data_IF_345595723655
#
_entry.id   IF_345595723655
#
_cell.length_a   1.000
_cell.length_b   1.000
_cell.length_c   1.000
_cell.angle_alpha   90.00
_cell.angle_beta   90.00
_cell.angle_gamma   90.00
#
_symmetry.space_group_name_H-M   'P 1'
#
loop_
_entity.id
_entity.type
_entity.pdbx_description
1 polymer ?
#
# COMPACT_ATOMS: atom_id res chain seq x y z
N UNK A 1 6.82 -17.54 -7.46
CA UNK A 1 8.26 -16.96 -8.08
C UNK A 1 7.26 -16.67 -10.12
N UNK A 2 7.20 -15.92 -10.18
CA UNK A 2 6.89 -15.11 -11.36
C UNK A 2 8.10 -15.54 -12.73
N UNK A 3 7.85 -15.97 -13.55
CA UNK A 3 8.85 -16.47 -14.70
C UNK A 3 8.62 -15.45 -15.59
N UNK A 4 9.32 -13.57 -15.83
CA UNK A 4 9.39 -13.37 -16.32
C UNK A 4 9.72 -13.43 -18.03
N UNK A 5 10.32 -14.50 -18.12
CA UNK A 5 10.82 -15.15 -19.30
C UNK A 5 9.81 -15.16 -20.21
N UNK A 6 8.78 -15.98 -19.92
CA UNK A 6 7.83 -16.32 -20.74
C UNK A 6 6.69 -15.38 -21.52
N UNK A 7 6.53 -14.12 -20.40
CA UNK A 7 6.07 -13.15 -20.82
C UNK A 7 6.97 -12.32 -21.86
N UNK A 8 7.96 -12.54 -22.25
CA UNK A 8 8.67 -11.45 -22.92
C UNK A 8 8.51 -12.29 -24.25
N UNK A 9 9.11 -13.21 -24.27
CA UNK A 9 8.44 -14.20 -25.39
C UNK A 9 7.44 -14.05 -26.27
N UNK A 10 6.84 -13.94 -25.44
CA UNK A 10 5.81 -13.45 -26.39
C UNK A 10 5.02 -12.37 -26.88
N UNK A 11 5.86 -11.45 -26.38
CA UNK A 11 6.28 -9.85 -26.99
C UNK A 11 7.48 -9.93 -28.30
N UNK A 12 8.10 -11.05 -28.41
CA UNK A 12 9.11 -11.04 -29.71
C UNK A 12 10.80 -10.42 -29.10
N UNK A 13 10.73 -10.89 -28.09
CA UNK A 13 12.09 -10.58 -27.27
C UNK A 13 12.38 -11.82 -26.78
N UNK A 14 13.75 -12.42 -27.02
CA UNK A 14 14.68 -13.78 -26.33
C UNK A 14 15.62 -13.09 -25.84
N UNK A 15 16.07 -14.62 -25.12
CA UNK A 15 17.44 -14.32 -24.24
C UNK A 15 18.81 -14.65 -24.91
N UNK A 16 19.65 -14.39 -25.10
CA UNK A 16 20.89 -14.02 -25.89
C UNK A 16 21.40 -15.78 -25.22
N UNK A 17 22.01 -16.33 -26.82
CA UNK A 17 22.12 -17.82 -26.75
C UNK A 17 23.43 -18.39 -25.37
N UNK A 18 24.05 -16.88 -25.49
CA UNK A 18 25.79 -17.43 -24.59
C UNK A 18 25.02 -17.23 -23.07
N UNK A 19 24.02 -16.91 -22.93
CA UNK A 19 23.63 -16.64 -21.36
C UNK A 19 22.56 -18.05 -21.09
N UNK A 20 22.16 -18.62 -22.04
CA UNK A 20 21.27 -19.90 -21.76
C UNK A 20 22.09 -20.91 -20.48
N UNK A 21 23.31 -20.56 -20.62
CA UNK A 21 23.95 -21.78 -19.60
C UNK A 21 24.88 -21.21 -18.43
N UNK A 22 24.43 -20.44 -17.80
CA UNK A 22 24.87 -19.66 -16.47
C UNK A 22 24.09 -19.04 -15.78
N UNK A 23 23.74 -19.88 -14.14
CA UNK A 23 22.83 -20.19 -13.18
C UNK A 23 22.91 -19.10 -12.70
N UNK A 24 24.12 -18.45 -12.77
CA UNK A 24 24.00 -17.80 -10.72
C UNK A 24 24.18 -16.11 -10.79
N UNK A 25 24.22 -15.75 -12.40
CA UNK A 25 23.49 -13.86 -12.75
C UNK A 25 22.96 -14.00 -14.07
N UNK A 26 22.00 -14.21 -14.54
CA UNK A 26 20.90 -13.94 -15.54
C UNK A 26 20.93 -12.77 -16.20
N UNK A 27 22.01 -12.23 -17.25
CA UNK A 27 22.00 -11.14 -18.08
C UNK A 27 20.98 -11.20 -18.84
N UNK A 28 20.14 -10.47 -18.72
CA UNK A 28 18.38 -10.59 -19.55
C UNK A 28 19.00 -9.60 -20.73
N UNK A 29 19.43 -10.05 -22.14
CA UNK A 29 20.02 -9.31 -23.20
C UNK A 29 18.13 -9.00 -24.10
N UNK A 30 17.42 -8.28 -23.68
CA UNK A 30 16.47 -8.15 -24.99
C UNK A 30 16.66 -8.11 -26.36
N UNK A 31 17.19 -9.15 -27.12
CA UNK A 31 16.91 -8.61 -28.53
C UNK A 31 15.38 -8.90 -29.22
N UNK A 32 15.28 -7.25 -30.53
CA UNK A 32 14.35 -7.33 -31.21
C UNK A 32 14.40 -8.72 -32.43
N UNK A 33 13.60 -9.63 -32.47
CA UNK A 33 13.94 -10.64 -33.48
C UNK A 33 14.31 -10.20 -35.11
N UNK A 34 15.65 -10.91 -35.13
CA UNK A 34 16.36 -9.92 -36.39
C UNK A 34 15.84 -9.99 -37.90
N UNK A 35 14.57 -11.16 -37.97
CA UNK A 35 13.51 -11.25 -38.86
C UNK A 35 12.65 -9.61 -39.47
N UNK A 36 13.02 -9.05 -38.52
CA UNK A 36 11.74 -7.38 -38.64
C UNK A 36 12.35 -6.42 -38.81
N UNK A 37 13.94 -6.15 -39.03
CA UNK A 37 14.32 -4.80 -38.42
C UNK A 37 16.17 -4.35 -38.88
N UNK A 38 16.60 -3.51 -39.64
CA UNK A 38 18.04 -3.49 -40.06
C UNK A 38 18.52 -2.57 -39.60
N UNK A 39 18.62 -1.78 -38.71
CA UNK A 39 19.14 -0.80 -37.97
C UNK A 39 20.00 -0.79 -36.53
N UNK A 40 20.71 -0.33 -36.33
CA UNK A 40 21.63 -0.24 -35.31
C UNK A 40 21.21 -0.14 -33.90
N UNK A 41 21.72 -1.00 -33.23
CA UNK A 41 20.38 -1.60 -31.92
C UNK A 41 21.30 -1.46 -30.68
N UNK A 42 20.23 -0.74 -29.89
CA UNK A 42 21.08 -0.85 -28.31
C UNK A 42 20.59 -1.86 -27.75
N UNK A 43 21.06 -2.68 -26.71
CA UNK A 43 21.03 -3.54 -26.21
C UNK A 43 20.66 -3.54 -24.31
N UNK A 44 19.32 -3.77 -24.35
CA UNK A 44 18.88 -3.53 -22.56
C UNK A 44 19.34 -5.01 -21.86
N UNK A 45 19.96 -4.89 -20.86
CA UNK A 45 20.69 -5.58 -19.75
C UNK A 45 20.11 -5.50 -18.53
N UNK A 46 19.37 -6.68 -18.16
CA UNK A 46 18.91 -7.11 -16.92
C UNK A 46 20.12 -7.58 -16.06
N UNK A 47 20.54 -7.01 -14.74
CA UNK A 47 21.15 -8.05 -14.39
C UNK A 47 20.14 -9.19 -13.29
N UNK A 48 20.29 -10.18 -13.29
CA UNK A 48 19.61 -11.05 -12.00
C UNK A 48 20.65 -11.43 -10.93
N UNK A 49 20.62 -11.40 -9.62
CA UNK A 49 21.29 -12.09 -8.66
C UNK A 49 20.28 -12.76 -7.84
N UNK A 50 20.99 -14.21 -7.56
CA UNK A 50 20.00 -15.51 -6.64
C UNK A 50 18.85 -14.76 -5.10
N UNK A 51 19.61 -13.22 -4.78
CA UNK A 51 19.75 -13.10 -3.93
C UNK A 51 19.78 -11.20 -3.99
N UNK A 52 18.50 -10.85 -4.80
CA UNK A 52 18.39 -9.56 -5.20
C UNK A 52 18.39 -8.82 -3.75
N UNK A 53 18.80 -7.73 -3.59
CA UNK A 53 18.47 -6.57 -2.62
C UNK A 53 17.39 -5.97 -2.79
N UNK A 54 16.89 -5.39 -2.01
CA UNK A 54 15.63 -4.55 -1.58
C UNK A 54 15.83 -3.66 -3.11
N UNK A 55 16.54 -2.99 -3.34
CA UNK A 55 16.70 -1.83 -4.57
C UNK A 55 16.70 -2.94 -5.85
N UNK A 56 17.44 -3.53 -6.03
CA UNK A 56 17.68 -4.84 -6.93
C UNK A 56 16.17 -5.49 -7.20
N UNK A 57 15.36 -5.36 -6.35
CA UNK A 57 13.75 -6.05 -6.55
C UNK A 57 13.06 -4.83 -7.08
N UNK A 58 12.79 -3.42 -6.58
CA UNK A 58 11.96 -2.25 -7.12
C UNK A 58 12.51 -2.41 -8.43
N UNK A 59 13.56 -2.11 -8.23
CA UNK A 59 13.96 -1.54 -9.81
C UNK A 59 13.56 -2.54 -11.07
N UNK A 60 13.31 -4.05 -10.42
CA UNK A 60 13.37 -5.00 -11.30
C UNK A 60 11.93 -4.89 -11.70
N UNK A 61 11.39 -4.86 -10.48
CA UNK A 61 9.76 -4.20 -10.67
C UNK A 61 9.04 -3.35 -11.39
N UNK A 62 9.90 -2.02 -11.66
CA UNK A 62 9.45 -0.79 -12.52
C UNK A 62 10.07 -0.93 -13.54
N UNK A 63 10.84 -1.74 -13.80
CA UNK A 63 11.29 -1.77 -15.29
C UNK A 63 10.61 -3.07 -15.93
N UNK A 64 9.99 -4.14 -15.47
CA UNK A 64 9.16 -5.05 -16.16
C UNK A 64 7.89 -4.25 -16.14
N UNK A 65 7.43 -3.71 -15.70
CA UNK A 65 6.21 -2.45 -15.56
C UNK A 65 6.15 -1.36 -16.90
N UNK A 66 7.37 -0.60 -16.71
CA UNK A 66 7.68 0.00 -17.79
C UNK A 66 7.82 -0.40 -19.36
N UNK A 67 8.85 -1.41 -19.59
CA UNK A 67 8.77 -2.38 -20.70
C UNK A 67 7.61 -2.96 -21.13
N UNK A 68 6.51 -3.77 -20.09
CA UNK A 68 5.51 -4.47 -20.35
C UNK A 68 4.61 -3.34 -21.18
N UNK A 69 4.37 -1.98 -20.40
CA UNK A 69 3.67 -0.87 -20.62
C UNK A 69 4.19 -0.45 -22.02
N UNK A 70 5.04 -0.01 -22.15
CA UNK A 70 5.65 0.54 -23.62
C UNK A 70 5.65 -0.16 -24.49
N UNK A 71 5.65 -1.70 -24.80
CA UNK A 71 5.29 -2.95 -25.07
C UNK A 71 3.94 -3.06 -25.92
N UNK A 72 3.02 -2.33 -25.06
CA UNK A 72 1.60 -2.56 -25.11
C UNK A 72 1.42 -1.01 -25.72
N UNK A 73 1.63 -0.02 -25.89
CA UNK A 73 1.88 1.37 -26.09
C UNK A 73 2.30 1.35 -27.68
N UNK A 74 3.80 0.67 -27.79
CA UNK A 74 4.15 0.27 -29.46
C UNK A 74 3.15 -0.51 -29.71
N UNK A 75 2.15 -1.51 -29.47
CA UNK A 75 1.59 -2.24 -30.73
C UNK A 75 0.13 -1.42 -31.20
N UNK A 76 0.09 -0.11 -30.39
CA UNK A 76 -0.88 0.56 -30.45
C UNK A 76 -0.92 1.64 -30.85
N UNK A 77 0.17 2.09 -31.44
CA UNK A 77 1.01 3.23 -32.00
C UNK A 77 0.33 3.10 -34.03
N UNK A 78 0.29 4.10 -34.33
CA UNK A 78 -0.02 3.73 -35.88
C UNK A 78 1.27 3.94 -36.98
N UNK A 79 1.94 4.33 -36.39
CA UNK A 79 2.92 4.90 -36.84
C UNK A 79 4.78 4.41 -36.56
N UNK A 80 5.78 4.09 -37.15
CA UNK A 80 7.60 3.74 -36.54
C UNK A 80 8.00 4.55 -36.13
N UNK A 81 7.87 5.75 -36.49
CA UNK A 81 8.58 6.90 -36.03
C UNK A 81 8.39 7.40 -34.63
N UNK A 82 6.66 7.60 -33.86
CA UNK A 82 6.32 7.16 -33.03
C UNK A 82 6.85 6.11 -32.39
N UNK A 83 6.52 4.87 -32.69
CA UNK A 83 7.09 3.52 -31.86
C UNK A 83 8.29 3.30 -31.82
N UNK A 84 9.46 4.51 -32.20
CA UNK A 84 11.01 4.72 -32.07
C UNK A 84 11.04 6.00 -30.80
N UNK A 85 10.18 6.48 -31.13
CA UNK A 85 10.79 7.98 -29.72
C UNK A 85 9.83 7.70 -28.85
N UNK A 86 8.63 6.44 -28.73
CA UNK A 86 8.42 6.06 -27.41
C UNK A 86 9.05 5.08 -26.52
N UNK A 87 10.53 4.18 -27.39
CA UNK A 87 11.38 3.13 -27.07
C UNK A 87 12.25 4.22 -26.52
N UNK A 88 12.74 5.23 -27.28
CA UNK A 88 13.92 6.09 -27.12
C UNK A 88 13.88 7.22 -26.07
N UNK A 89 12.83 7.35 -25.42
CA UNK A 89 12.11 7.82 -24.17
C UNK A 89 12.28 7.41 -22.84
N UNK A 90 11.77 6.34 -23.08
CA UNK A 90 11.82 5.00 -22.21
C UNK A 90 13.39 4.39 -21.29
N UNK A 91 14.04 4.55 -22.41
CA UNK A 91 15.20 4.17 -22.60
C UNK A 91 16.01 5.61 -21.46
N UNK A 92 15.80 6.70 -21.94
CA UNK A 92 16.34 8.19 -21.30
C UNK A 92 16.02 7.77 -20.53
N UNK A 93 14.62 7.73 -19.64
CA UNK A 93 14.35 7.82 -18.31
C UNK A 93 14.26 6.70 -17.48
N UNK A 94 14.74 5.68 -18.26
CA UNK A 94 15.30 4.46 -17.11
C UNK A 94 16.98 5.37 -16.55
N UNK A 95 17.80 5.90 -17.59
CA UNK A 95 19.09 6.60 -17.65
C UNK A 95 19.03 7.81 -16.89
N UNK A 96 18.09 8.31 -17.03
CA UNK A 96 18.11 9.89 -15.84
C UNK A 96 17.61 9.50 -14.14
N UNK A 97 17.30 8.20 -13.91
CA UNK A 97 17.50 8.17 -12.69
C UNK A 97 19.17 7.86 -11.99
N UNK A 98 19.03 9.21 -10.79
CA UNK A 98 20.56 9.16 -9.95
C UNK A 98 21.21 7.71 -9.71
N UNK A 99 20.58 6.72 -9.49
CA UNK A 99 20.38 5.40 -8.30
C UNK A 99 21.12 4.55 -9.44
N UNK A 100 21.18 4.90 -10.92
CA UNK A 100 21.97 3.64 -12.20
C UNK A 100 23.42 3.80 -11.61
N UNK A 101 24.10 2.59 -11.64
CA UNK A 101 25.83 2.96 -11.26
C UNK A 101 26.26 3.12 -12.79
N UNK A 102 26.56 4.21 -13.23
CA UNK A 102 27.70 4.90 -14.22
C UNK A 102 28.68 4.00 -14.64
N UNK A 103 28.31 3.45 -16.17
CA UNK A 103 29.33 2.65 -16.61
C UNK A 103 31.29 2.69 -16.12
N UNK A 104 31.71 3.51 -15.29
CA UNK A 104 32.78 3.70 -15.13
C UNK A 104 33.04 2.97 -13.68
N UNK A 105 32.26 2.79 -13.11
CA UNK A 105 32.05 1.71 -11.82
C UNK A 105 32.52 0.47 -11.82
N UNK A 106 32.38 0.35 -13.40
CA UNK A 106 32.86 -1.39 -13.19
C UNK A 106 34.00 -1.68 -13.64
N UNK A 107 35.46 -1.90 -12.53
CA UNK A 107 36.72 -1.74 -13.04
C UNK A 107 37.21 -3.01 -12.64
N UNK A 108 38.30 -3.84 -13.59
CA UNK A 108 37.83 -5.65 -13.67
C UNK A 108 38.60 -6.26 -12.80
N UNK A 109 37.98 -6.56 -11.81
CA UNK A 109 38.84 -7.96 -11.04
C UNK A 109 38.43 -9.32 -11.86
N UNK A 110 38.98 -9.70 -12.09
CA UNK A 110 39.52 -11.38 -12.67
C UNK A 110 40.61 -11.96 -11.24
N UNK A 111 40.87 -12.86 -10.95
CA UNK A 111 39.95 -14.36 -10.54
C UNK A 111 40.30 -15.10 -9.02
N UNK A 112 39.30 -16.06 -8.73
CA UNK A 112 39.45 -17.32 -8.23
C UNK A 112 39.17 -17.41 -6.87
N UNK A 113 37.62 -18.01 -7.36
CA UNK A 113 37.41 -19.13 -6.04
C UNK A 113 37.62 -20.28 -6.24
N UNK A 114 38.04 -21.52 -5.99
CA UNK A 114 38.08 -22.54 -5.34
C UNK A 114 36.84 -22.96 -4.96
N UNK A 115 36.13 -24.07 -5.31
CA UNK A 115 35.33 -24.57 -4.65
C UNK A 115 35.12 -24.66 -3.40
N UNK A 116 34.05 -24.95 -2.71
CA UNK A 116 33.66 -25.51 -2.04
C UNK A 116 32.25 -25.95 -1.89
N UNK A 117 32.28 -27.56 -1.08
CA UNK A 117 30.91 -28.23 -1.36
C UNK A 117 29.62 -28.12 -0.24
N UNK A 118 28.87 -28.39 -1.03
CA UNK A 118 27.20 -28.86 -0.59
C UNK A 118 27.06 -29.68 1.04
N UNK A 119 26.47 -29.64 2.10
CA UNK A 119 25.71 -30.70 2.68
C UNK A 119 24.21 -29.94 2.85
N UNK A 120 23.60 -30.54 2.48
CA UNK A 120 22.16 -30.76 3.08
C UNK A 120 21.71 -30.75 4.12
N UNK A 121 20.94 -30.87 4.52
CA UNK A 121 19.70 -31.70 5.30
C UNK A 121 18.31 -31.42 5.37
N UNK A 122 17.43 -32.47 5.10
CA UNK A 122 15.87 -32.62 5.06
C UNK A 122 14.95 -31.41 5.98
N UNK A 123 14.11 -31.62 5.33
CA UNK A 123 12.64 -31.04 6.15
C UNK A 123 11.64 -32.08 5.75
N UNK A 124 11.00 -32.40 7.65
CA UNK A 124 10.06 -33.60 8.11
C UNK A 124 8.78 -32.47 8.12
N UNK A 125 7.42 -32.70 7.48
CA UNK A 125 6.43 -32.23 7.94
C UNK A 125 5.92 -32.43 9.12
N UNK A 126 5.29 -31.42 10.30
CA UNK A 126 4.25 -31.90 10.98
C UNK A 126 3.31 -30.96 11.15
N UNK A 127 2.04 -31.14 10.64
CA UNK A 127 0.49 -30.62 11.07
C UNK A 127 0.38 -30.33 12.28
N UNK A 128 -0.43 -29.23 12.67
CA UNK A 128 -1.18 -28.33 14.09
C UNK A 128 -2.09 -27.91 14.05
N UNK A 129 -3.26 -28.76 14.54
CA UNK A 129 -4.58 -28.30 14.92
C UNK A 129 -4.50 -26.81 16.01
N UNK A 130 -5.59 -25.85 16.04
CA UNK A 130 -5.63 -24.86 17.42
C UNK A 130 -6.48 -25.92 18.35
N UNK A 131 -5.90 -26.41 19.38
CA UNK A 131 -6.87 -26.24 20.74
C UNK A 131 -6.80 -25.51 21.75
N UNK A 132 -7.52 -25.04 22.67
CA UNK A 132 -7.58 -23.93 23.35
C UNK A 132 -6.99 -24.76 25.09
N UNK A 133 -6.46 -24.16 25.91
CA UNK A 133 -5.63 -24.53 27.44
C UNK A 133 -5.44 -23.78 27.89
N UNK A 134 -6.10 -23.03 29.09
CA UNK A 134 -5.94 -22.27 30.10
C UNK A 134 -5.06 -22.92 31.56
N UNK A 135 -4.02 -21.87 31.78
CA UNK A 135 -3.49 -21.56 32.65
C UNK A 135 -2.73 -22.76 33.58
N UNK A 136 -1.49 -23.13 33.93
CA UNK A 136 -0.64 -23.32 34.86
C UNK A 136 0.52 -22.66 35.81
N UNK A 137 0.47 -21.93 36.13
CA UNK A 137 1.44 -21.17 36.68
C UNK A 137 3.04 -22.14 37.24
N UNK A 138 4.33 -22.04 36.49
CA UNK A 138 5.38 -22.65 37.49
C UNK A 138 6.32 -21.87 37.92
N UNK A 139 6.47 -21.92 39.01
CA UNK A 139 7.11 -21.55 40.42
C UNK A 139 8.50 -21.03 39.87
N UNK A 140 9.08 -19.92 39.25
CA UNK A 140 10.18 -19.83 39.64
C UNK A 140 11.53 -19.72 40.47
N UNK A 141 12.29 -20.27 41.00
CA UNK A 141 13.32 -20.40 41.87
C UNK A 141 14.45 -19.06 41.84
N UNK A 142 14.04 -18.44 42.83
CA UNK A 142 14.99 -17.14 42.93
C UNK A 142 16.44 -17.58 43.17
N UNK A 143 17.09 -16.88 42.23
CA UNK A 143 18.81 -16.52 42.36
C UNK A 143 19.11 -15.29 41.75
N UNK A 144 20.11 -15.03 42.78
CA UNK A 144 20.17 -13.29 42.98
C UNK A 144 21.15 -12.84 42.50
N UNK A 145 20.43 -11.51 42.08
CA UNK A 145 21.29 -10.09 41.57
C UNK A 145 22.08 -10.64 40.16
N UNK A 146 21.18 -9.77 39.08
CA UNK A 146 21.24 -10.18 37.47
C UNK A 146 20.49 -8.46 37.15
N UNK A 147 20.47 -7.46 37.67
CA UNK A 147 20.05 -6.42 37.09
C UNK A 147 20.08 -6.22 35.39
N UNK A 148 18.74 -6.41 34.87
CA UNK A 148 18.52 -6.48 33.09
C UNK A 148 18.48 -5.17 33.39
N UNK A 149 19.32 -4.85 31.94
CA UNK A 149 19.13 -3.73 31.23
C UNK A 149 17.73 -3.27 30.46
N UNK A 150 16.63 -3.50 31.18
CA UNK A 150 15.34 -3.00 30.54
C UNK A 150 14.29 -2.32 31.84
N UNK A 151 14.36 -1.76 31.97
CA UNK A 151 13.17 -1.23 33.48
C UNK A 151 12.99 0.01 33.16
N UNK A 152 12.47 0.72 32.27
CA UNK A 152 12.01 1.63 31.91
C UNK A 152 11.03 1.92 33.39
N UNK A 153 10.16 3.17 33.62
CA UNK A 153 9.40 3.19 35.38
C UNK A 153 8.01 2.73 34.21
N UNK A 154 7.14 2.57 35.45
CA UNK A 154 5.50 2.80 34.77
C UNK A 154 5.47 4.08 34.96
N UNK A 155 4.89 4.52 33.86
CA UNK A 155 4.63 6.56 33.82
C UNK A 155 2.97 6.45 33.94
N UNK A 156 2.46 7.30 34.88
CA UNK A 156 1.29 7.82 34.83
C UNK A 156 0.75 8.83 33.63
N UNK A 157 0.11 8.51 33.20
CA UNK A 157 -0.84 9.22 32.27
C UNK A 157 -1.46 10.67 32.77
N UNK A 158 -1.29 11.79 32.94
CA UNK A 158 -1.43 12.83 33.85
C UNK A 158 -2.62 13.36 33.06
N UNK A 159 -3.34 13.29 31.83
CA UNK A 159 -4.16 13.91 31.24
C UNK A 159 -5.66 12.94 32.04
N UNK A 160 -5.21 11.90 32.42
CA UNK A 160 -6.46 10.54 32.68
C UNK A 160 -6.17 10.13 34.13
N UNK A 161 -5.74 11.30 35.07
CA UNK A 161 -5.44 10.40 36.60
C UNK A 161 -6.43 11.15 36.94
N UNK A 162 -7.67 10.45 37.69
CA UNK A 162 -8.74 10.95 37.92
C UNK A 162 -8.94 10.96 40.04
N UNK A 163 -8.75 11.09 40.54
CA UNK A 163 -8.61 11.77 42.05
C UNK A 163 -9.67 10.65 43.13
N UNK A 164 -10.73 10.51 41.92
CA UNK A 164 -11.91 9.58 42.41
C UNK A 164 -12.05 8.30 41.56
N UNK A 165 -11.25 8.41 40.64
CA UNK A 165 -10.97 6.84 39.59
C UNK A 165 -10.62 5.72 40.71
N UNK A 166 -11.80 4.60 40.09
CA UNK A 166 -11.79 3.39 40.98
C UNK A 166 -11.55 2.36 39.98
N UNK A 167 -10.65 2.83 39.04
CA UNK A 167 -10.02 1.09 38.64
C UNK A 167 -8.54 2.00 37.60
N UNK A 168 -7.64 1.23 37.70
CA UNK A 168 -6.50 1.51 36.56
C UNK A 168 -5.95 0.54 35.37
N UNK A 169 -6.38 1.31 33.88
CA UNK A 169 -5.75 0.57 32.93
C UNK A 169 -4.52 0.78 32.93
N UNK A 170 -4.01 -0.50 32.91
CA UNK A 170 -2.60 -0.39 32.55
C UNK A 170 -2.17 -0.53 30.78
N UNK A 171 -1.69 -0.31 29.95
CA UNK A 171 -1.71 0.09 28.71
C UNK A 171 0.13 0.13 28.34
N UNK A 172 1.05 -0.70 28.25
CA UNK A 172 2.20 -0.57 27.67
C UNK A 172 2.97 -0.41 28.92
N UNK A 173 3.85 0.86 29.04
CA UNK A 173 4.11 1.13 29.94
C UNK A 173 3.12 2.73 30.98
N UNK A 174 2.07 2.53 30.75
CA UNK A 174 1.36 3.85 31.16
C UNK A 174 0.28 3.45 31.72
N UNK A 175 -0.40 4.40 32.81
CA UNK A 175 -1.52 3.51 34.25
C UNK A 175 -2.20 5.21 33.15
N UNK A 176 -3.37 4.34 33.16
CA UNK A 176 -4.72 5.10 33.17
C UNK A 176 -5.70 5.03 34.56
N UNK A 177 -6.07 6.20 35.80
CA UNK A 177 -6.45 6.20 36.96
C UNK A 177 -8.39 6.55 36.53
N UNK A 178 -8.90 5.77 35.93
CA UNK A 178 -10.68 5.97 35.44
C UNK A 178 -11.52 5.28 36.04
N UNK A 179 -12.63 5.39 35.92
CA UNK A 179 -14.00 5.49 36.48
C UNK A 179 -14.74 4.11 35.66
N UNK A 180 -14.58 2.69 36.44
CA UNK A 180 -15.29 1.47 36.12
C UNK A 180 -16.52 1.43 35.58
N UNK A 181 -17.22 2.95 36.32
CA UNK A 181 -19.17 2.98 35.05
C UNK A 181 -18.45 3.29 34.09
N UNK A 182 -17.93 4.43 33.51
CA UNK A 182 -17.71 4.81 32.29
C UNK A 182 -17.28 4.16 31.11
N UNK A 183 -16.27 3.20 31.43
CA UNK A 183 -15.69 1.73 30.67
C UNK A 183 -16.90 0.98 30.64
N UNK A 184 -17.46 0.59 31.84
CA UNK A 184 -18.43 -0.08 31.85
C UNK A 184 -19.50 0.05 30.45
N UNK A 185 -20.34 1.31 30.85
CA UNK A 185 -21.08 1.83 29.88
C UNK A 185 -21.15 2.04 28.89
N UNK A 186 -19.46 1.91 28.03
CA UNK A 186 -19.11 2.09 26.87
C UNK A 186 -18.81 0.66 26.24
N UNK A 187 -18.79 -0.20 27.25
CA UNK A 187 -18.18 -1.70 26.83
C UNK A 187 -18.70 -2.73 27.57
N UNK A 188 -19.75 -3.76 26.59
CA UNK A 188 -20.30 -4.70 27.15
C UNK A 188 -19.58 -5.82 27.98
N UNK A 189 -17.89 -5.94 27.16
CA UNK A 189 -16.46 -6.26 27.68
C UNK A 189 -16.09 -5.98 29.01
N UNK A 190 -15.84 -5.13 29.07
CA UNK A 190 -15.59 -4.53 30.10
C UNK A 190 -16.03 -4.31 31.88
N UNK A 191 -17.47 -4.51 31.45
CA UNK A 191 -18.94 -4.50 32.21
C UNK A 191 -19.25 -5.61 32.68
N UNK A 192 -18.53 -6.91 31.99
CA UNK A 192 -18.23 -8.33 32.11
C UNK A 192 -17.10 -8.58 33.18
N UNK A 193 -16.34 -8.40 32.26
CA UNK A 193 -14.65 -8.03 33.65
C UNK A 193 -14.90 -7.71 34.80
N UNK A 194 -15.32 -6.75 34.92
CA UNK A 194 -15.71 -5.82 36.24
C UNK A 194 -16.38 -6.68 36.96
N UNK A 195 -17.47 -7.18 36.62
CA UNK A 195 -18.77 -8.29 37.17
C UNK A 195 -18.26 -9.35 37.61
N UNK A 196 -17.31 -10.16 37.06
CA UNK A 196 -16.98 -11.40 37.96
C UNK A 196 -15.66 -11.19 38.95
N UNK A 197 -16.04 -12.15 39.87
CA UNK A 197 -15.43 -11.70 41.22
C UNK A 197 -13.93 -11.96 41.28
N UNK A 198 -13.43 -11.75 41.26
CA UNK A 198 -11.62 -11.11 41.52
C UNK A 198 -11.31 -12.47 42.29
N UNK A 199 -10.15 -13.03 42.10
CA UNK A 199 -9.93 -13.67 43.46
C UNK A 199 -9.19 -13.18 44.37
N UNK A 200 -9.42 -13.83 45.51
CA UNK A 200 -10.04 -13.06 46.93
C UNK A 200 -8.63 -12.06 46.93
N UNK A 201 -8.38 -11.47 47.70
CA UNK A 201 -7.13 -10.22 48.02
C UNK A 201 -6.31 -10.83 48.96
N UNK A 202 -5.77 -12.50 49.62
CA UNK A 202 -5.29 -13.00 49.68
C UNK A 202 -4.17 -13.76 49.02
N UNK A 203 -4.90 -13.70 47.85
CA UNK A 203 -3.39 -14.51 46.88
C UNK A 203 -2.77 -12.81 46.41
N UNK A 204 -1.06 -13.28 46.18
CA UNK A 204 -0.33 -12.27 46.10
C UNK A 204 -0.39 -11.81 44.63
N UNK A 205 -1.90 -11.37 43.82
CA UNK A 205 -1.22 -12.34 42.51
C UNK A 205 -2.80 -10.72 41.72
N UNK A 206 -3.38 -10.14 42.63
CA UNK A 206 -3.84 -8.60 42.13
C UNK A 206 -3.24 -7.54 42.33
N UNK A 207 -2.37 -6.70 41.56
CA UNK A 207 -1.80 -5.83 41.58
C UNK A 207 -2.90 -4.88 41.88
N UNK A 208 -2.34 -4.02 42.66
CA UNK A 208 -3.21 -3.08 43.31
C UNK A 208 -2.53 -1.67 43.32
N UNK A 209 -2.70 -0.26 42.48
CA UNK A 209 -1.64 0.80 42.81
C UNK A 209 -2.98 2.02 43.27
N UNK A 210 -2.31 2.43 44.72
CA UNK A 210 -3.60 3.29 45.49
C UNK A 210 -4.49 2.75 45.68
N UNK A 211 -4.74 1.21 46.20
CA UNK A 211 -5.97 1.09 46.42
C UNK A 211 -7.13 0.34 45.59
N UNK A 212 -6.48 0.81 44.16
CA UNK A 212 -7.32 0.32 42.81
C UNK A 212 -7.04 -0.46 42.43
N UNK A 213 -7.57 -1.35 41.86
CA UNK A 213 -7.08 -2.83 41.14
C UNK A 213 -6.70 -2.26 39.65
N UNK A 214 -5.44 -2.82 39.62
CA UNK A 214 -4.86 -2.49 37.75
C UNK A 214 -5.70 -4.03 37.27
N UNK A 215 -6.10 -3.04 35.86
CA UNK A 215 -6.35 -3.98 34.87
C UNK A 215 -5.33 -3.83 33.92
N UNK A 216 -4.48 -4.42 33.18
CA UNK A 216 -3.17 -4.99 32.10
C UNK A 216 -3.97 -5.33 31.03
N UNK A 217 -3.97 -3.96 30.21
CA UNK A 217 -4.20 -4.78 28.46
C UNK A 217 -3.49 -4.55 27.72
N UNK A 218 -3.54 -5.31 26.53
CA UNK A 218 -2.39 -5.83 25.59
C UNK A 218 -2.32 -4.43 24.27
N UNK A 219 -3.19 -3.83 24.46
CA UNK A 219 -3.37 -2.67 23.46
C UNK A 219 -2.12 -1.66 24.09
N UNK A 220 -2.29 -0.57 22.79
CA UNK A 220 -1.32 0.71 23.32
C UNK A 220 -1.66 1.72 23.72
N UNK A 221 -0.83 2.17 24.70
CA UNK A 221 -1.22 3.88 25.29
C UNK A 221 -1.46 4.41 24.93
N UNK A 222 -1.12 4.70 23.39
CA UNK A 222 -2.01 6.08 22.32
C UNK A 222 -3.29 5.84 22.29
N UNK A 223 -3.97 4.46 21.86
CA UNK A 223 -5.64 3.97 22.03
C UNK A 223 -6.13 4.02 23.15
N UNK A 224 -5.55 3.84 23.82
CA UNK A 224 -6.27 3.86 25.26
C UNK A 224 -6.47 5.49 25.85
N UNK A 225 -5.64 6.35 25.46
CA UNK A 225 -5.39 7.64 25.18
C UNK A 225 -7.03 8.38 24.59
N UNK A 226 -6.25 7.65 23.33
CA UNK A 226 -7.40 8.32 22.20
C UNK A 226 -9.11 7.93 22.53
N UNK A 227 -9.06 6.59 23.14
CA UNK A 227 -10.12 6.25 22.88
C UNK A 227 -11.02 6.95 24.56
N UNK A 228 -10.14 7.01 25.57
CA UNK A 228 -10.45 7.99 27.00
C UNK A 228 -11.11 9.91 26.11
N UNK A 229 -10.33 9.88 25.62
CA UNK A 229 -10.73 11.13 24.65
C UNK A 229 -11.97 11.06 24.25
N UNK A 230 -12.47 10.23 23.89
CA UNK A 230 -13.99 10.15 23.38
C UNK A 230 -14.85 9.75 24.11
N UNK A 231 -14.59 9.17 25.08
CA UNK A 231 -15.85 9.01 26.59
C UNK A 231 -15.57 10.35 27.43
N UNK A 232 -14.83 11.03 27.83
CA UNK A 232 -14.35 12.13 28.23
C UNK A 232 -14.60 13.48 27.97
N UNK A 233 -14.09 13.42 26.94
CA UNK A 233 -14.00 14.72 26.10
C UNK A 233 -14.87 14.84 24.87
N UNK A 234 -16.28 14.39 24.72
CA UNK A 234 -17.31 14.19 24.08
C UNK A 234 -17.49 15.71 23.59
N UNK A 235 -17.53 16.88 23.97
CA UNK A 235 -17.78 18.50 23.47
C UNK A 235 -16.71 18.52 22.40
N UNK A 236 -15.36 17.92 22.56
CA UNK A 236 -14.94 18.39 21.08
C UNK A 236 -15.06 18.17 20.00
N UNK A 237 -15.59 16.88 19.62
CA UNK A 237 -16.26 16.62 18.39
C UNK A 237 -17.60 17.24 18.27
N UNK A 238 -17.97 18.04 19.12
CA UNK A 238 -19.35 18.69 18.64
C UNK A 238 -19.27 20.05 18.40
N UNK A 239 -18.45 20.61 18.87
CA UNK A 239 -18.17 22.07 18.59
C UNK A 239 -17.31 22.84 17.79
N UNK A 240 -16.88 21.88 16.59
CA UNK A 240 -16.25 22.93 15.56
C UNK A 240 -16.20 21.82 13.94
N UNK A 241 -17.04 21.31 14.02
CA UNK A 241 -17.26 20.57 12.40
C UNK A 241 -15.92 19.83 11.68
N UNK A 242 -15.11 19.79 12.70
CA UNK A 242 -13.52 19.09 12.53
C UNK A 242 -13.65 17.68 12.98
N UNK A 243 -13.34 17.08 11.80
CA UNK A 243 -13.34 15.20 11.70
C UNK A 243 -12.32 15.34 13.05
N UNK A 244 -12.59 14.16 13.87
CA UNK A 244 -10.88 13.92 14.72
C UNK A 244 -10.06 13.47 13.93
N UNK A 245 -8.72 13.66 14.31
CA UNK A 245 -7.73 13.08 13.81
C UNK A 245 -7.89 11.55 13.70
N UNK A 246 -6.77 11.02 12.32
CA UNK A 246 -7.57 9.25 11.82
C UNK A 246 -7.16 8.56 12.98
N UNK A 247 -6.18 8.95 13.97
CA UNK A 247 -5.33 7.82 15.23
C UNK A 247 -6.83 7.87 16.27
N UNK A 248 -7.80 9.05 16.50
CA UNK A 248 -8.64 8.77 17.31
C UNK A 248 -9.53 7.67 16.59
N UNK A 249 -9.44 7.84 15.63
CA UNK A 249 -11.01 7.03 14.42
C UNK A 249 -10.05 4.98 14.29
N UNK A 250 -8.86 5.24 14.42
CA UNK A 250 -8.39 4.00 14.60
C UNK A 250 -8.51 3.37 15.50
N UNK A 251 -8.36 3.88 16.94
CA UNK A 251 -8.53 3.51 18.25
C UNK A 251 -10.23 3.39 18.35
N UNK A 252 -10.74 3.82 17.40
CA UNK A 252 -12.44 3.59 18.26
C UNK A 252 -12.54 2.60 17.49
N UNK A 253 -12.38 2.27 16.17
CA UNK A 253 -12.56 0.97 15.53
C UNK A 253 -12.04 -0.17 16.19
N UNK A 254 -10.74 -0.18 16.32
CA UNK A 254 -9.79 -1.26 17.31
C UNK A 254 -10.34 -1.63 18.34
N UNK A 255 -10.46 -0.89 19.42
CA UNK A 255 -10.39 -1.21 20.27
C UNK A 255 -12.80 -1.47 21.16
N UNK A 256 -13.03 -0.65 19.69
CA UNK A 256 -14.00 -0.79 19.51
C UNK A 256 -14.77 -2.01 19.08
N UNK A 257 -14.28 -2.57 18.33
CA UNK A 257 -14.17 -4.01 17.77
C UNK A 257 -14.00 -4.96 19.14
N UNK A 258 -13.01 -4.98 19.39
CA UNK A 258 -12.03 -6.02 20.41
C UNK A 258 -12.58 -5.72 21.82
N UNK A 259 -13.44 -4.47 22.33
CA UNK A 259 -14.03 -4.64 23.53
C UNK A 259 -15.68 -4.54 23.31
N UNK A 260 -15.92 -4.62 22.29
CA UNK A 260 -17.75 -4.38 21.65
C UNK A 260 -18.08 -3.38 22.78
N UNK A 261 -17.83 -2.18 21.82
CA UNK A 261 -18.03 -0.86 21.70
C UNK A 261 -18.46 -0.27 20.38
N UNK A 262 -20.39 -1.27 20.14
CA UNK A 262 -20.60 -0.91 18.46
C UNK A 262 -20.59 0.65 18.20
N UNK A 263 -20.97 1.57 19.12
CA UNK A 263 -20.92 2.96 19.00
C UNK A 263 -19.86 3.76 18.35
N UNK A 264 -18.96 3.75 19.03
CA UNK A 264 -17.30 3.74 18.66
C UNK A 264 -16.89 3.23 17.10
N UNK A 265 -17.41 1.58 17.19
CA UNK A 265 -16.51 0.91 15.92
C UNK A 265 -17.39 1.50 15.14
N UNK A 266 -18.81 2.47 14.95
CA UNK A 266 -19.11 2.30 13.84
C UNK A 266 -19.05 3.90 13.41
N UNK A 267 -19.16 5.03 14.23
CA UNK A 267 -18.91 5.59 13.85
C UNK A 267 -17.48 6.15 13.53
N UNK A 268 -16.53 5.21 14.23
CA UNK A 268 -15.08 5.29 13.50
C UNK A 268 -15.22 4.69 11.87
N UNK A 269 -15.39 3.69 11.83
CA UNK A 269 -15.60 3.20 10.20
C UNK A 269 -16.64 4.46 9.20
N UNK A 270 -17.58 5.51 10.32
CA UNK A 270 -18.64 5.91 9.03
C UNK A 270 -17.50 7.39 8.86
N UNK A 271 -16.67 7.94 10.04
CA UNK A 271 -15.37 9.12 9.76
C UNK A 271 -14.54 8.42 8.82
N UNK A 272 -13.54 7.14 8.64
CA UNK A 272 -12.73 7.18 7.88
C UNK A 272 -13.38 6.57 6.42
N UNK A 273 -14.78 6.23 6.17
CA UNK A 273 -15.18 5.84 4.76
C UNK A 273 -15.35 7.40 4.35
N UNK A 274 -15.64 8.69 5.20
CA UNK A 274 -16.03 10.09 5.03
C UNK A 274 -14.35 10.40 4.68
N UNK A 275 -13.32 10.38 5.17
CA UNK A 275 -12.21 10.94 4.83
C UNK A 275 -11.79 10.34 4.19
N UNK A 276 -12.01 9.06 3.35
CA UNK A 276 -11.52 8.21 2.23
C UNK A 276 -12.39 8.00 0.77
N UNK A 277 -13.55 8.36 1.19
CA UNK A 277 -14.20 8.77 0.15
C UNK A 277 -14.69 10.02 -0.98
N UNK A 278 -14.85 11.07 0.03
CA UNK A 278 -15.08 12.56 0.09
C UNK A 278 -14.12 13.37 -0.98
N UNK A 279 -13.03 13.06 -0.62
CA UNK A 279 -11.64 13.96 -0.53
C UNK A 279 -11.00 13.27 -2.23
N UNK A 280 -10.69 13.92 -2.64
CA UNK A 280 -9.64 13.39 -4.11
C UNK A 280 -8.18 13.21 -3.45
N UNK A 281 -7.54 13.90 -2.37
CA UNK A 281 -6.42 14.15 -1.52
C UNK A 281 -6.93 14.34 -0.51
N UNK A 282 -6.03 13.01 0.83
CA UNK A 282 -6.27 12.38 1.84
C UNK A 282 -4.93 13.59 2.54
N UNK A 283 -5.51 14.47 3.69
CA UNK A 283 -4.64 15.01 4.42
C UNK A 283 -4.26 14.14 6.08
N UNK A 284 -3.02 13.99 5.23
CA UNK A 284 -2.47 12.70 6.54
C UNK A 284 -2.39 13.68 7.95
N UNK A 285 -2.50 13.38 9.58
CA UNK A 285 -1.79 13.92 10.46
C UNK A 285 -0.20 13.77 10.42
N UNK A 286 0.40 14.79 11.19
CA UNK A 286 2.02 14.15 10.98
C UNK A 286 2.62 12.99 11.51
N UNK A 287 1.50 12.46 12.65
CA UNK A 287 2.16 11.17 12.99
C UNK A 287 1.69 9.92 12.02
N UNK A 288 0.87 9.96 10.78
CA UNK A 288 0.76 9.27 9.81
C UNK A 288 0.85 8.77 8.64
N UNK A 289 1.67 7.84 7.95
CA UNK A 289 2.25 7.84 6.75
C UNK A 289 1.33 6.74 6.37
N UNK A 290 0.98 6.86 4.93
CA UNK A 290 0.70 5.97 4.02
C UNK A 290 0.02 4.64 3.97
N UNK A 291 1.11 3.89 4.28
CA UNK A 291 1.84 3.05 4.83
C UNK A 291 1.27 1.81 6.61
N UNK A 292 0.48 3.44 7.08
CA UNK A 292 0.11 3.05 8.69
C UNK A 292 -1.66 3.28 7.78
N UNK A 293 -2.22 3.81 7.15
CA UNK A 293 -3.51 3.85 6.67
C UNK A 293 -3.89 2.60 5.80
N UNK A 294 -3.06 2.01 4.97
CA UNK A 294 -3.12 0.56 4.50
C UNK A 294 -2.75 -0.64 4.65
N UNK A 295 -2.15 -0.67 5.90
CA UNK A 295 -1.90 -1.50 6.66
C UNK A 295 -3.18 -1.80 7.86
N UNK A 296 -3.47 -0.66 8.45
CA UNK A 296 -4.81 -0.20 9.37
C UNK A 296 -6.07 -0.86 8.20
N UNK A 297 -5.97 -0.17 7.45
CA UNK A 297 -7.45 -0.79 6.31
C UNK A 297 -7.61 -2.59 5.97
N UNK A 298 -5.99 -3.03 6.00
CA UNK A 298 -5.93 -4.32 5.72
C UNK A 298 -6.22 -5.08 7.33
N UNK A 299 -5.78 -5.05 8.29
CA UNK A 299 -5.83 -5.09 9.50
C UNK A 299 -7.30 -5.39 10.15
N UNK A 300 -7.67 -4.50 10.00
CA UNK A 300 -9.54 -3.90 10.24
C UNK A 300 -10.41 -4.80 9.57
N UNK A 301 -9.86 -5.30 8.27
CA UNK A 301 -10.87 -5.69 6.99
C UNK A 301 -11.74 -4.84 6.65
N UNK A 302 -11.09 -3.36 6.19
CA UNK A 302 -12.04 -2.63 5.90
C UNK A 302 -12.12 -2.30 4.33
N UNK A 303 -12.70 -3.17 3.59
CA UNK A 303 -13.03 -3.62 2.42
C UNK A 303 -13.57 -2.54 1.26
N UNK A 304 -14.75 -1.41 2.17
CA UNK A 304 -15.27 -0.73 1.81
C UNK A 304 -14.21 0.61 1.38
N UNK A 305 -13.28 1.05 1.96
CA UNK A 305 -12.11 1.63 1.69
C UNK A 305 -10.87 1.33 1.40
N UNK A 306 -11.25 0.29 1.18
CA UNK A 306 -9.53 -0.46 0.74
C UNK A 306 -8.90 -0.37 -0.83
N UNK A 307 -9.86 -0.08 -2.04
CA UNK A 307 -10.43 0.07 -2.93
C UNK A 307 -9.39 1.37 -3.51
N UNK A 308 -10.09 2.24 -2.78
CA UNK A 308 -9.19 3.89 -2.70
C UNK A 308 -7.99 3.74 -2.23
N UNK A 309 -7.90 3.54 -0.86
CA UNK A 309 -6.39 3.08 -0.60
C UNK A 309 -5.38 3.13 -1.12
N UNK A 310 -5.42 1.61 -2.22
CA UNK A 310 -4.76 1.41 -3.00
C UNK A 310 -4.48 1.92 -4.36
N UNK A 311 -5.50 2.38 -4.24
CA UNK A 311 -4.99 3.71 -5.55
C UNK A 311 -4.03 4.68 -5.42
N UNK A 312 -5.05 5.18 -3.98
CA UNK A 312 -3.72 6.22 -3.44
C UNK A 312 -2.27 5.74 -3.06
N UNK A 313 -2.08 4.69 -2.94
CA UNK A 313 -1.14 3.72 -2.16
C UNK A 313 0.13 3.74 -3.59
N UNK A 314 -0.99 3.41 -5.08
CA UNK A 314 0.16 2.68 -6.32
C UNK A 314 0.29 4.12 -7.19
N UNK A 315 -0.25 5.31 -6.78
CA UNK A 315 -0.13 6.45 -7.37
C UNK A 315 0.97 7.14 -6.78
N UNK A 316 1.01 6.72 -5.50
CA UNK A 316 2.47 6.97 -4.42
C UNK A 316 3.56 7.45 -5.32
N UNK A 317 4.41 8.68 -5.37
CA UNK A 317 5.74 8.56 -6.60
C UNK A 317 6.75 7.37 -6.06
N UNK A 318 6.75 7.54 -5.02
CA UNK A 318 8.07 6.38 -4.11
C UNK A 318 7.42 5.02 -4.61
N UNK A 319 6.40 4.16 -4.98
CA UNK A 319 6.22 2.99 -5.74
C UNK A 319 6.80 2.91 -6.80
N UNK A 320 7.44 1.44 -6.90
CA UNK A 320 7.43 0.65 -5.97
C UNK A 320 8.06 0.32 -4.86
N UNK A 321 8.88 1.67 -4.35
CA UNK A 321 9.94 1.23 -3.01
C UNK A 321 9.34 1.53 -1.70
N UNK A 322 7.95 2.17 -2.02
CA UNK A 322 7.31 2.13 -0.67
C UNK A 322 6.83 0.64 -0.05
N UNK A 323 6.61 0.02 -1.23
CA UNK A 323 6.24 -2.05 -0.65
C UNK A 323 7.12 -2.45 -0.28
N UNK A 324 8.43 -1.64 -0.01
CA UNK A 324 9.83 -2.67 0.52
C UNK A 324 10.54 -1.64 2.06
N UNK A 325 10.20 -0.15 1.43
CA UNK A 325 11.13 1.05 2.80
C UNK A 325 9.75 1.32 3.67
N UNK A 326 8.81 1.21 3.31
CA UNK A 326 8.02 1.61 3.72
C UNK A 326 7.81 2.74 3.68
N UNK A 327 6.60 4.14 4.22
CA UNK A 327 6.82 5.22 4.36
C UNK A 327 6.69 5.90 5.88
N UNK A 328 7.85 6.69 6.19
CA UNK A 328 7.98 7.58 7.20
C UNK A 328 6.60 8.81 7.69
N UNK A 329 6.23 8.48 8.36
CA UNK A 329 5.50 10.06 9.15
C UNK A 329 6.34 11.30 9.10
N UNK A 330 5.67 12.04 9.40
CA UNK A 330 6.61 13.66 10.00
C UNK A 330 6.88 13.71 11.35
N UNK A 331 6.77 12.18 12.36
CA UNK A 331 7.30 12.40 13.28
C UNK A 331 8.59 11.08 12.97
N UNK A 332 8.81 11.03 12.25
CA UNK A 332 9.92 9.93 12.00
C UNK A 332 9.42 8.44 12.42
N UNK A 333 7.89 8.01 12.38
CA UNK A 333 8.16 6.73 12.53
C UNK A 333 7.61 6.19 10.92
N UNK A 334 8.08 5.22 10.69
CA UNK A 334 8.66 4.72 9.68
C UNK A 334 7.60 3.03 9.70
N UNK A 335 6.54 3.00 8.80
CA UNK A 335 5.65 1.56 8.65
C UNK A 335 6.06 1.11 7.63
N UNK A 336 6.00 -0.42 7.26
CA UNK A 336 5.68 -0.79 6.51
C UNK A 336 4.67 -1.91 5.75
N UNK A 337 4.51 -1.70 5.04
CA UNK A 337 3.27 -2.71 3.87
C UNK A 337 3.75 -3.85 4.01
N UNK A 338 2.58 -4.99 4.49
CA UNK A 338 2.55 -6.09 4.66
C UNK A 338 3.02 -6.85 3.22
N UNK A 339 3.86 -8.16 2.86
CA UNK A 339 4.35 -8.53 2.28
C UNK A 339 3.36 -8.80 1.28
N UNK A 340 2.06 -9.63 1.93
CA UNK A 340 0.90 -10.32 1.68
C UNK A 340 -0.14 -9.34 0.53
N UNK A 341 0.44 -7.89 1.02
CA UNK A 341 -0.31 -6.95 -0.20
C UNK A 341 0.67 -6.52 -1.53
N UNK A 342 2.11 -6.84 -1.51
CA UNK A 342 2.04 -6.69 -2.35
C UNK A 342 1.83 -6.70 -4.06
N UNK A 343 1.61 -8.22 -3.90
CA UNK A 343 1.03 -8.76 -5.34
C UNK A 343 -0.10 -8.29 -5.77
N UNK A 344 -1.03 -7.93 -4.80
CA UNK A 344 -2.49 -7.29 -4.89
C UNK A 344 -2.29 -5.81 -5.53
N UNK A 345 -1.53 -5.07 -4.70
CA UNK A 345 -0.83 -3.54 -5.37
C UNK A 345 0.19 -3.72 -6.13
N UNK A 346 0.36 -4.34 -6.90
CA UNK A 346 1.63 -4.10 -8.40
C UNK A 346 0.33 -5.02 -9.24
N UNK A 347 -0.22 -6.02 -8.97
CA UNK A 347 -0.84 -6.86 -10.18
C UNK A 347 -2.26 -5.61 -10.33
N UNK A 348 -2.58 -5.10 -9.23
CA UNK A 348 -3.33 -3.69 -9.34
C UNK A 348 -3.02 -2.50 -10.24
N UNK A 349 -1.99 -2.56 -10.01
CA UNK A 349 -1.11 -1.07 -10.36
C UNK A 349 -1.31 -1.36 -12.46
N UNK A 350 -0.85 -2.56 -12.56
CA UNK A 350 -0.65 -2.96 -14.02
C UNK A 350 -2.52 -3.44 -14.80
N UNK A 351 -3.11 -3.79 -13.94
CA UNK A 351 -4.58 -4.25 -14.72
C UNK A 351 -5.08 -2.38 -15.01
N UNK A 352 -4.68 -1.37 -13.91
CA UNK A 352 -5.76 -0.04 -13.81
C UNK A 352 -4.91 0.39 -15.17
N UNK A 353 -3.70 0.74 -15.40
CA UNK A 353 -2.65 1.12 -17.10
C UNK A 353 -3.47 -0.12 -18.08
N UNK A 354 -3.77 -0.80 -18.00
CA UNK A 354 -4.25 -1.63 -19.06
C UNK A 354 -5.92 -1.40 -19.20
N UNK A 355 -6.58 -0.99 -18.26
CA UNK A 355 -8.22 -0.73 -18.40
C UNK A 355 -8.35 1.16 -18.93
N UNK A 356 -7.35 1.74 -18.01
CA UNK A 356 -7.28 3.04 -19.07
C UNK A 356 -6.88 3.15 -19.92
N UNK A 357 -6.20 2.74 -20.91
CA UNK A 357 -5.99 2.59 -22.06
C UNK A 357 -7.20 2.69 -22.84
N UNK A 358 -8.34 1.65 -22.53
CA UNK A 358 -9.46 1.02 -23.20
C UNK A 358 -10.55 1.57 -22.82
N UNK A 359 -10.82 2.43 -21.93
CA UNK A 359 -11.44 3.17 -21.06
C UNK A 359 -11.77 4.87 -21.21
N UNK A 360 -10.85 5.27 -20.73
CA UNK A 360 -10.64 6.44 -21.05
C UNK A 360 -9.69 7.30 -22.07
N UNK A 361 -8.64 6.40 -22.98
CA UNK A 361 -7.69 6.73 -23.92
C UNK A 361 -7.99 5.95 -24.68
N UNK A 362 -9.15 5.70 -25.42
CA UNK A 362 -9.22 5.09 -26.58
C UNK A 362 -9.81 5.62 -27.79
N UNK A 363 -10.22 7.00 -27.15
CA UNK A 363 -10.49 8.14 -28.47
C UNK A 363 -9.46 8.32 -28.80
N UNK A 364 -7.92 8.24 -28.28
CA UNK A 364 -6.77 9.12 -28.90
C UNK A 364 -6.22 7.95 -30.01
N UNK A 365 -6.78 6.75 -30.27
CA UNK A 365 -6.20 5.86 -30.81
C UNK A 365 -7.17 5.70 -31.83
N UNK A 366 -8.61 6.02 -32.23
CA UNK A 366 -9.47 5.73 -32.59
C UNK A 366 -9.37 6.62 -34.28
N UNK A 367 -9.36 6.20 -35.33
CA UNK A 367 -9.00 6.74 -35.96
C UNK A 367 -10.12 8.25 -36.67
N UNK A 368 -9.63 8.79 -37.15
CA UNK A 368 -10.37 10.03 -37.78
C UNK A 368 -10.90 10.05 -38.76
N UNK A 369 -12.12 8.99 -39.05
CA UNK A 369 -12.51 8.04 -40.34
C UNK A 369 -13.97 9.47 -40.67
N UNK A 370 -13.91 10.79 -40.59
CA UNK A 370 -14.99 11.32 -41.27
C UNK A 370 -15.91 11.52 -41.02
N UNK A 371 -16.57 11.63 -39.42
CA UNK A 371 -17.65 11.97 -38.86
C UNK A 371 -16.99 13.37 -37.84
N UNK A 372 -17.75 14.37 -38.40
CA UNK A 372 -17.15 15.45 -37.94
C UNK A 372 -16.33 16.33 -37.53
N UNK A 373 -15.06 15.63 -37.86
CA UNK A 373 -13.38 16.66 -38.01
C UNK A 373 -13.09 16.93 -38.83
N UNK A 374 -13.08 18.75 -38.34
CA UNK A 374 -12.45 19.72 -39.28
C UNK A 374 -11.70 19.81 -40.03
N UNK A 375 -10.38 19.33 -39.30
CA UNK A 375 -9.09 19.34 -39.45
C UNK A 375 -8.56 18.08 -39.02
N UNK A 376 -8.10 16.91 -39.75
CA UNK A 376 -8.17 15.52 -39.82
C UNK A 376 -6.50 15.76 -39.26
N UNK A 377 -5.88 16.64 -40.03
CA UNK A 377 -4.65 16.86 -39.90
C UNK A 377 -3.49 17.09 -38.49
N UNK A 378 -4.32 18.29 -38.18
CA UNK A 378 -4.04 18.72 -36.98
C UNK A 378 -4.71 18.19 -35.51
N UNK A 379 -6.31 17.41 -35.76
CA UNK A 379 -6.36 16.87 -35.01
C UNK A 379 -5.45 15.16 -34.54
N UNK A 380 -5.01 14.84 -35.78
CA UNK A 380 -4.11 13.57 -35.64
C UNK A 380 -2.93 14.17 -35.02
N UNK A 381 -2.20 15.07 -35.30
CA UNK A 381 -1.03 15.62 -34.21
C UNK A 381 -1.30 15.89 -33.02
N UNK A 382 -2.41 16.77 -32.54
CA UNK A 382 -2.67 16.67 -31.43
C UNK A 382 -3.06 15.65 -30.47
N UNK A 383 -3.81 14.77 -31.29
CA UNK A 383 -3.79 12.72 -30.07
C UNK A 383 -2.63 12.48 -29.77
N UNK A 384 -1.49 12.67 -31.44
CA UNK A 384 -0.64 12.07 -30.96
C UNK A 384 0.31 13.20 -29.62
N UNK A 385 0.25 14.05 -29.39
CA UNK A 385 0.70 15.31 -28.65
C UNK A 385 0.44 14.71 -27.17
N UNK A 386 -1.25 14.82 -27.35
CA UNK A 386 -1.70 14.32 -25.96
C UNK A 386 -1.13 12.97 -25.33
N UNK A 387 -1.35 12.07 -26.65
CA UNK A 387 -0.56 10.83 -26.07
C UNK A 387 0.64 10.59 -25.73
N UNK A 388 1.82 11.60 -26.24
CA UNK A 388 2.89 11.79 -25.63
C UNK A 388 2.84 12.02 -24.31
N UNK A 389 2.27 13.36 -24.30
CA UNK A 389 2.21 13.88 -22.75
C UNK A 389 1.29 12.80 -21.43
N UNK A 390 0.27 11.85 -21.94
CA UNK A 390 -0.29 11.33 -20.91
C UNK A 390 0.35 10.23 -20.83
N UNK A 391 1.17 9.21 -21.80
CA UNK A 391 1.73 8.14 -21.59
C UNK A 391 3.23 8.09 -21.49
N UNK A 392 3.78 9.48 -21.05
CA UNK A 392 5.18 9.64 -20.87
C UNK A 392 5.81 10.05 -19.71
N UNK A 393 6.35 8.92 -18.94
CA UNK A 393 6.73 7.62 -18.61
C UNK A 393 5.42 6.99 -18.57
N UNK A 394 4.72 7.16 -17.66
CA UNK A 394 3.16 6.36 -17.74
C UNK A 394 2.22 7.37 -17.15
N UNK A 395 0.82 6.50 -17.62
CA UNK A 395 0.28 7.69 -17.40
C UNK A 395 -0.31 7.41 -15.36
N UNK A 396 -0.63 8.78 -15.12
CA UNK A 396 -0.83 8.91 -13.93
C UNK A 396 -1.91 8.38 -13.44
N UNK A 397 -2.31 7.73 -12.58
CA UNK A 397 -2.97 6.91 -11.93
C UNK A 397 -4.90 7.79 -11.28
N UNK A 398 -4.04 8.64 -11.00
CA UNK A 398 -4.95 9.80 -10.61
C UNK A 398 -5.93 10.64 -11.94
N UNK A 399 -5.77 10.38 -12.91
CA UNK A 399 -6.60 10.70 -13.74
C UNK A 399 -8.18 9.89 -14.13
N UNK A 400 -8.15 8.86 -13.12
CA UNK A 400 -9.38 7.67 -12.78
C UNK A 400 -10.18 9.03 -12.33
N UNK A 401 -9.50 9.99 -10.92
CA UNK A 401 -10.26 10.70 -10.58
C UNK A 401 -10.50 11.94 -10.82
N UNK A 402 -9.43 12.41 -11.82
CA UNK A 402 -9.41 14.25 -12.21
C UNK A 402 -10.62 14.57 -13.08
N UNK A 403 -10.91 15.75 -12.58
CA UNK A 403 -12.25 16.67 -13.53
C UNK A 403 -11.79 16.64 -14.81
N UNK A 404 -12.85 16.72 -15.90
CA UNK A 404 -11.98 17.28 -17.34
C UNK A 404 -11.14 18.58 -17.43
N UNK A 405 -10.64 18.29 -18.32
CA UNK A 405 -9.09 19.41 -18.34
C UNK A 405 -8.90 19.41 -19.80
N UNK A 406 -9.74 20.32 -20.37
CA UNK A 406 -9.28 20.23 -22.18
C UNK A 406 -7.72 20.33 -22.29
N UNK A 407 -7.60 21.25 -21.52
CA UNK A 407 -5.82 21.44 -21.64
C UNK A 407 -4.66 20.06 -21.07
N UNK A 408 -5.40 19.00 -20.44
CA UNK A 408 -5.08 17.38 -20.18
C UNK A 408 -4.96 16.47 -21.73
N UNK A 409 -6.64 16.51 -22.23
CA UNK A 409 -7.08 15.42 -22.80
C UNK A 409 -7.47 16.20 -24.24
N UNK A 410 -7.15 17.84 -24.04
CA UNK A 410 -8.08 18.13 -25.66
C UNK A 410 -7.27 18.91 -26.18
N UNK A 411 -6.50 19.17 -26.20
CA UNK A 411 -5.92 20.19 -26.36
C UNK A 411 -5.05 20.51 -27.99
N UNK A 412 -5.14 21.76 -28.16
CA UNK A 412 -5.35 21.99 -29.58
C UNK A 412 -6.54 20.65 -30.88
N UNK A 413 -7.64 19.95 -30.21
CA UNK A 413 -8.39 19.29 -31.06
C UNK A 413 -9.98 20.13 -31.14
N UNK A 414 -9.95 19.90 -32.50
CA UNK A 414 -11.10 20.23 -32.67
C UNK A 414 -12.79 20.72 -32.01
N UNK A 415 -13.47 21.34 -32.45
CA UNK A 415 -14.88 21.04 -31.63
C UNK A 415 -15.30 19.62 -31.30
N UNK A 416 -15.30 19.19 -32.46
CA UNK A 416 -16.03 17.56 -32.49
C UNK A 416 -15.28 16.75 -31.56
N UNK A 417 -13.84 16.31 -32.15
CA UNK A 417 -13.00 15.25 -31.20
C UNK A 417 -12.73 16.00 -29.79
N UNK A 418 -13.07 17.10 -29.60
CA UNK A 418 -12.97 17.77 -28.14
C UNK A 418 -14.44 16.93 -27.37
N UNK A 419 -15.12 17.17 -27.87
CA UNK A 419 -16.42 16.95 -27.41
C UNK A 419 -16.51 15.74 -27.20
N UNK A 420 -16.33 14.52 -28.21
CA UNK A 420 -15.92 13.01 -28.34
C UNK A 420 -15.00 12.75 -26.89
N UNK A 421 -13.61 13.40 -26.83
CA UNK A 421 -12.66 13.23 -25.92
C UNK A 421 -13.44 13.46 -24.54
N UNK A 422 -14.39 14.25 -24.62
CA UNK A 422 -14.86 14.48 -23.00
C UNK A 422 -15.73 13.32 -22.85
N UNK A 423 -16.96 12.92 -23.60
CA UNK A 423 -17.41 12.25 -23.72
C UNK A 423 -17.02 10.83 -23.08
N UNK A 424 -16.00 10.45 -23.81
CA UNK A 424 -14.75 8.77 -23.99
C UNK A 424 -14.33 8.91 -22.46
N UNK A 425 -13.39 10.41 -21.85
CA UNK A 425 -13.09 10.45 -20.59
C UNK A 425 -14.01 9.93 -19.35
N UNK A 426 -14.93 10.71 -19.70
CA UNK A 426 -16.17 10.88 -18.16
C UNK A 426 -16.72 9.55 -18.37
N UNK A 427 -17.35 8.76 -19.75
CA UNK A 427 -17.64 7.46 -19.31
C UNK A 427 -16.45 6.32 -18.73
N UNK A 428 -15.27 6.92 -19.34
CA UNK A 428 -14.38 5.98 -19.05
C UNK A 428 -13.88 6.15 -17.02
N UNK A 429 -13.96 7.39 -16.80
CA UNK A 429 -13.75 7.35 -15.39
C UNK A 429 -14.63 6.64 -14.60
N UNK A 430 -16.24 6.67 -14.97
CA UNK A 430 -17.26 6.02 -14.39
C UNK A 430 -16.55 4.75 -14.39
N UNK A 431 -16.48 3.84 -15.47
CA UNK A 431 -16.30 2.45 -15.52
C UNK A 431 -14.95 1.59 -14.49
N UNK A 432 -13.71 2.83 -14.79
CA UNK A 432 -12.71 2.43 -14.13
C UNK A 432 -12.96 2.83 -13.00
N UNK A 433 -14.04 3.39 -12.10
CA UNK A 433 -14.57 3.69 -10.96
C UNK A 433 -15.47 2.30 -10.32
N UNK A 434 -15.79 1.36 -11.16
CA UNK A 434 -16.45 0.84 -10.79
C UNK A 434 -15.60 -0.51 -11.05
N UNK A 435 -14.52 -0.76 -11.94
CA UNK A 435 -13.62 -1.91 -12.27
C UNK A 435 -12.90 -1.57 -11.67
N UNK A 436 -12.09 -0.58 -10.07
CA UNK A 436 -11.11 -0.22 -9.37
C UNK A 436 -11.09 -1.63 -8.42
N UNK A 437 -11.95 -1.61 -7.44
CA UNK A 437 -12.38 -3.62 -6.50
C UNK A 437 -11.91 -4.20 -7.23
N UNK A 438 -12.19 -4.63 -7.87
CA UNK A 438 -12.00 -6.04 -9.12
C UNK A 438 -10.17 -5.89 -9.41
N UNK A 439 -9.42 -4.75 -10.20
CA UNK A 439 -8.12 -4.46 -10.55
C UNK A 439 -7.53 -5.10 -9.11
N UNK A 440 -7.79 -4.45 -7.89
CA UNK A 440 -7.26 -5.11 -6.91
C UNK A 440 -7.59 -6.31 -6.35
N UNK A 441 -8.69 -7.07 -6.26
CA UNK A 441 -8.97 -8.40 -6.30
C UNK A 441 -10.14 -8.65 -5.04
N UNK A 442 -10.78 -7.30 -5.16
CA UNK A 442 -11.39 -6.82 -3.84
C UNK A 442 -13.06 -7.22 -4.74
N UNK A 443 -13.85 -7.48 -3.47
CA UNK A 443 -15.77 -7.31 -4.01
C UNK A 443 -15.92 -6.46 -4.68
N UNK A 444 -17.03 -7.00 -5.34
CA UNK A 444 -17.86 -5.00 -6.00
C UNK A 444 -18.37 -4.32 -4.72
N UNK A 445 -18.17 -3.38 -5.09
CA UNK A 445 -18.77 -2.20 -4.54
C UNK A 445 -19.75 -2.43 -3.35
N UNK A 446 -20.82 -2.60 -3.84
CA UNK A 446 -22.12 -3.70 -3.45
C UNK A 446 -21.99 -4.72 -2.01
N UNK A 447 -20.98 -5.45 -2.28
CA UNK A 447 -20.54 -6.78 -1.71
C UNK A 447 -19.42 -6.14 -0.32
N UNK A 448 -18.73 -5.12 -0.65
CA UNK A 448 -18.21 -4.93 0.50
C UNK A 448 -18.11 -4.73 2.18
N UNK A 449 -17.76 -5.08 2.90
CA UNK A 449 -18.23 -5.17 4.22
C UNK A 449 -16.73 -4.74 5.03
N UNK A 450 -17.32 -3.93 5.97
CA UNK A 450 -16.26 -3.70 6.90
C UNK A 450 -16.66 -4.62 8.26
N UNK A 451 -14.87 -5.54 8.65
CA UNK A 451 -15.32 -5.90 9.49
C UNK A 451 -16.10 -6.99 9.51
N UNK A 452 -16.19 -8.53 9.29
CA UNK A 452 -16.36 -9.49 10.05
C UNK A 452 -15.44 -10.54 9.90
N UNK A 453 -14.61 -11.09 11.42
CA UNK A 453 -13.80 -11.85 11.25
C UNK A 453 -13.96 -13.24 11.32
#
# INVERSE_FOLDING_TARGET
MFSPPAQLARLGYGLHPELKNRTQAAIVCLQPNPSSYSGAHRHIFFIYTQRPSLEEQALFTLTTSVLLFTARLRRNLPDVDAKMLALKWSCDLICSRSDVPTRSDLNPLHPRIHSFDVYGLDMSEQTGSSSLSLLAKRKRVEGPDGASPDSEPIQRAKTWWFDDGNVIIQAEKVQFRVHRGVLSYHSAILSTMFSLPQPSTNDTSTETVEGCPVVPVSDSAMDWDAILRVFYSSVLFLNGGASPPLEVVFAMIRLGHKYDMPHCRNEGIRLIRSACLSTPNFSLSPSLSISDLVQFSFEMRLETVQARLFLYTVENPGFPEILYRGTTSATGKTTQISPSLHPTLTLGREKLWAEMQTHLFSYLFKNLDSAGCHDTEECSKAKLRITCKIFTPVPQLGYILTAWDPDLFGKDLCKHCLAEAKATVTEGQYTMMKLLPKAFGLPPWECQKDLNF
#
